data_IF_999531688985
#
_entry.id   IF_999531688985
#
_cell.length_a   1.000
_cell.length_b   1.000
_cell.length_c   1.000
_cell.angle_alpha   90.00
_cell.angle_beta   90.00
_cell.angle_gamma   90.00
#
_symmetry.space_group_name_H-M   'P 1'
#
loop_
_entity.id
_entity.type
_entity.pdbx_description
1 polymer ?
#
# COMPACT_ATOMS: atom_id res chain seq x y z
N UNK A 1 -2.35 -5.22 -21.28
CA UNK A 1 -2.16 -5.86 -19.68
C UNK A 1 -3.13 -7.16 -19.65
N UNK A 2 -4.23 -6.70 -19.86
CA UNK A 2 -5.62 -7.75 -19.75
C UNK A 2 -6.18 -8.74 -20.90
N UNK A 3 -6.90 -9.46 -21.14
CA UNK A 3 -6.78 -10.55 -22.17
C UNK A 3 -7.89 -10.41 -22.62
N UNK A 4 -8.94 -9.24 -21.55
CA UNK A 4 -10.55 -9.53 -22.13
C UNK A 4 -10.66 -7.98 -21.94
N UNK A 5 -12.11 -7.49 -22.44
CA UNK A 5 -12.65 -6.29 -21.71
C UNK A 5 -13.16 -6.61 -20.46
N UNK A 6 -13.78 -7.80 -20.09
CA UNK A 6 -14.58 -7.89 -18.57
C UNK A 6 -13.25 -8.01 -17.82
N UNK A 7 -12.25 -8.74 -17.98
CA UNK A 7 -11.11 -8.51 -16.66
C UNK A 7 -10.93 -7.07 -16.79
N UNK A 8 -10.59 -6.17 -17.56
CA UNK A 8 -9.74 -4.80 -17.46
C UNK A 8 -11.15 -3.82 -16.77
N UNK A 9 -12.27 -4.43 -17.12
CA UNK A 9 -13.69 -3.82 -15.98
C UNK A 9 -13.30 -4.44 -15.11
N UNK A 10 -13.62 -5.52 -14.39
CA UNK A 10 -13.41 -6.03 -12.87
C UNK A 10 -12.32 -5.17 -12.25
N UNK A 11 -11.21 -5.35 -12.25
CA UNK A 11 -9.64 -5.24 -12.32
C UNK A 11 -9.64 -3.42 -11.72
N UNK A 12 -10.51 -2.64 -12.81
CA UNK A 12 -11.26 -1.08 -12.79
C UNK A 12 -12.05 -0.84 -11.54
N UNK A 13 -12.92 -1.77 -11.53
CA UNK A 13 -13.58 -1.76 -10.16
C UNK A 13 -13.24 -1.94 -9.13
N UNK A 14 -11.97 -2.68 -8.63
CA UNK A 14 -11.39 -3.29 -7.48
C UNK A 14 -10.44 -2.31 -7.39
N UNK A 15 -10.43 -1.20 -8.39
CA UNK A 15 -9.37 -0.10 -7.69
C UNK A 15 -9.66 0.39 -6.37
N UNK A 16 -9.09 0.48 -5.56
CA UNK A 16 -9.94 1.35 -4.08
C UNK A 16 -9.46 3.02 -4.60
N UNK A 17 -10.59 3.43 -4.18
CA UNK A 17 -10.38 5.14 -3.91
C UNK A 17 -10.73 5.84 -2.90
N UNK A 18 -10.58 6.53 -2.66
CA UNK A 18 -10.53 7.66 -0.73
C UNK A 18 -12.20 8.25 -1.41
N UNK A 19 -13.10 7.58 -0.49
CA UNK A 19 -14.55 7.89 -0.79
C UNK A 19 -14.45 9.56 -0.01
N UNK A 20 -14.08 10.83 -0.50
CA UNK A 20 -14.35 11.90 0.35
C UNK A 20 -13.67 12.92 -0.81
N UNK A 21 -13.95 13.95 -1.06
CA UNK A 21 -13.07 14.87 -1.30
C UNK A 21 -12.00 15.35 -0.97
N UNK A 22 -10.52 15.73 -1.60
CA UNK A 22 -9.28 16.14 -0.96
C UNK A 22 -8.73 16.94 -1.98
N UNK A 23 -8.76 18.42 -0.56
CA UNK A 23 -7.88 19.65 -0.92
C UNK A 23 -5.76 19.46 -1.55
N UNK A 24 -5.60 18.54 -0.67
CA UNK A 24 -4.28 17.97 -1.20
C UNK A 24 -3.75 16.31 -0.14
N UNK A 25 -2.28 16.28 -0.83
CA UNK A 25 -2.13 15.08 -0.18
C UNK A 25 -0.64 15.62 0.31
N UNK A 26 -0.42 15.43 1.70
CA UNK A 26 1.11 15.98 2.19
C UNK A 26 2.11 14.33 2.00
N UNK A 27 3.12 14.56 1.86
CA UNK A 27 4.50 13.54 1.66
C UNK A 27 5.00 13.94 2.04
N UNK A 28 6.27 13.50 3.31
CA UNK A 28 7.52 13.24 3.78
C UNK A 28 7.87 12.47 4.31
N UNK A 29 9.52 12.72 4.76
CA UNK A 29 9.78 11.07 5.42
C UNK A 29 9.39 10.94 7.19
N UNK A 30 8.95 10.21 7.45
CA UNK A 30 7.89 9.95 8.69
C UNK A 30 8.79 10.76 9.58
N UNK A 31 9.93 11.24 9.94
CA UNK A 31 10.86 11.91 11.04
C UNK A 31 10.82 13.16 11.01
N UNK A 32 9.99 13.56 9.86
CA UNK A 32 9.48 15.01 9.37
C UNK A 32 8.74 15.79 9.68
N UNK A 33 7.51 14.56 9.79
CA UNK A 33 6.00 14.49 9.91
C UNK A 33 6.19 15.70 11.58
N UNK A 34 5.28 16.56 11.85
CA UNK A 34 4.75 17.12 13.38
C UNK A 34 3.74 16.54 13.49
N UNK A 35 2.62 16.36 12.82
CA UNK A 35 1.48 16.08 12.65
C UNK A 35 1.65 14.37 12.27
N UNK A 36 0.71 13.81 13.15
CA UNK A 36 0.58 12.39 13.17
C UNK A 36 0.04 11.84 11.52
N UNK A 37 0.80 11.35 10.34
CA UNK A 37 0.45 10.81 9.27
C UNK A 37 -0.98 10.11 9.33
N UNK A 38 -1.28 10.13 7.94
CA UNK A 38 -2.65 8.77 8.04
C UNK A 38 -2.27 7.17 7.92
N UNK A 39 -1.20 7.59 7.00
CA UNK A 39 -0.71 6.29 6.41
C UNK A 39 0.75 6.37 6.31
N UNK A 40 1.59 5.12 6.45
CA UNK A 40 2.83 5.40 6.61
C UNK A 40 3.22 4.35 5.40
N UNK A 41 4.32 4.50 4.54
CA UNK A 41 4.35 3.69 2.84
C UNK A 41 6.28 3.24 3.57
N UNK A 42 6.46 1.82 3.72
CA UNK A 42 7.79 1.54 3.74
C UNK A 42 8.23 0.50 2.25
N UNK A 43 9.32 1.15 2.17
CA UNK A 43 10.12 0.18 0.94
C UNK A 43 10.93 -0.92 1.75
N UNK A 44 10.09 -2.13 1.00
CA UNK A 44 11.16 -3.13 1.84
C UNK A 44 11.62 -4.25 1.16
N UNK A 45 12.11 -5.53 1.23
CA UNK A 45 11.88 -6.60 0.74
C UNK A 45 10.92 -7.63 1.24
N UNK A 46 10.57 -8.74 0.29
CA UNK A 46 9.88 -9.71 1.09
C UNK A 46 10.47 -10.37 2.52
N UNK A 47 11.54 -10.66 3.04
CA UNK A 47 11.89 -11.11 3.82
C UNK A 47 11.52 -9.76 5.43
N UNK A 48 11.67 -8.38 5.36
CA UNK A 48 11.27 -6.73 6.04
C UNK A 48 9.78 -7.44 5.90
N UNK A 49 8.99 -7.48 4.68
CA UNK A 49 7.86 -7.44 5.02
C UNK A 49 7.10 -8.68 5.48
N UNK A 50 7.73 -9.58 5.91
CA UNK A 50 6.98 -10.98 6.13
C UNK A 50 7.27 -10.64 8.35
N UNK A 51 8.36 -10.04 8.53
CA UNK A 51 8.71 -9.74 9.81
C UNK A 51 7.77 -8.33 10.68
N UNK A 52 7.53 -7.52 9.04
CA UNK A 52 6.40 -6.08 9.42
C UNK A 52 5.08 -6.94 9.90
N UNK A 53 4.65 -7.85 8.97
CA UNK A 53 3.35 -8.80 8.69
C UNK A 53 3.63 -9.32 10.30
N UNK A 54 3.82 -10.15 10.01
CA UNK A 54 4.22 -10.82 11.90
C UNK A 54 4.06 -10.66 12.53
N UNK A 55 4.91 -9.21 12.77
CA UNK A 55 4.95 -8.21 13.91
C UNK A 55 3.11 -7.53 14.47
N UNK A 56 2.57 -7.07 12.69
CA UNK A 56 1.14 -6.55 13.12
C UNK A 56 0.47 -8.04 13.35
N UNK A 57 0.49 -9.07 12.80
CA UNK A 57 -0.16 -9.86 13.34
C UNK A 57 -0.54 -10.47 14.33
N UNK A 58 1.01 -10.27 15.08
CA UNK A 58 1.35 -10.78 16.68
C UNK A 58 0.14 -9.71 17.76
N UNK A 59 0.40 -8.78 17.64
CA UNK A 59 -0.62 -7.31 18.16
C UNK A 59 -1.78 -7.24 17.96
N UNK A 60 -1.81 -7.57 16.79
CA UNK A 60 -3.77 -6.76 16.02
C UNK A 60 -4.26 -8.51 15.12
N UNK A 61 -3.97 -9.11 15.12
CA UNK A 61 -4.36 -10.09 14.33
C UNK A 61 -3.81 -10.30 13.04
N UNK A 62 -4.71 -11.65 12.33
CA UNK A 62 -4.40 -11.45 10.64
C UNK A 62 -4.75 -10.29 10.44
N UNK A 63 -4.59 -9.66 9.21
CA UNK A 63 -5.23 -8.99 8.14
C UNK A 63 -6.38 -9.38 7.55
N UNK A 64 -7.44 -8.97 7.17
CA UNK A 64 -8.67 -9.01 6.49
C UNK A 64 -8.96 -8.63 5.28
N UNK A 65 -8.20 -7.67 4.57
CA UNK A 65 -8.21 -6.74 3.72
C UNK A 65 -7.11 -6.59 2.28
N UNK A 66 -6.30 -7.71 2.05
CA UNK A 66 -5.29 -7.80 1.17
C UNK A 66 -5.65 -7.64 0.23
N UNK A 67 -5.34 -6.14 -1.00
CA UNK A 67 -6.02 -6.51 -2.28
C UNK A 67 -4.55 -5.75 -3.00
N UNK A 68 -4.16 -6.90 -4.10
CA UNK A 68 -2.83 -6.69 -5.06
C UNK A 68 -3.33 -7.21 -6.13
N UNK A 69 -3.03 -6.07 -7.21
CA UNK A 69 -2.95 -6.55 -8.75
C UNK A 69 -1.66 -6.51 -9.47
N UNK A 70 -0.47 -6.02 -8.36
CA UNK A 70 0.73 -5.68 -9.03
C UNK A 70 0.97 -4.25 -9.43
N UNK A 71 -0.10 -3.65 -9.35
CA UNK A 71 -0.50 -2.15 -9.94
C UNK A 71 -0.97 -1.30 -9.20
N UNK A 72 -0.70 0.32 -9.72
CA UNK A 72 -1.02 1.35 -8.82
C UNK A 72 -0.74 1.46 -7.11
N UNK A 73 0.30 1.33 -7.35
CA UNK A 73 1.43 0.33 -5.80
C UNK A 73 1.40 1.56 -4.72
N UNK A 74 1.26 3.12 -5.09
CA UNK A 74 1.79 4.10 -3.98
C UNK A 74 0.27 4.89 -4.37
N UNK A 75 -0.58 4.51 -5.42
CA UNK A 75 -2.06 5.40 -5.06
C UNK A 75 -3.07 4.60 -4.57
N UNK A 76 -3.08 3.50 -4.65
CA UNK A 76 -4.56 2.30 -4.53
C UNK A 76 -3.67 1.51 -3.54
N UNK A 77 -2.77 0.74 -3.64
CA UNK A 77 -2.92 -0.65 -2.62
C UNK A 77 -1.19 -0.29 -1.58
N UNK A 78 -0.89 0.72 -1.40
CA UNK A 78 0.17 1.20 -0.31
C UNK A 78 -1.06 3.12 0.01
N UNK A 79 -2.06 3.66 -0.49
CA UNK A 79 -2.30 5.12 0.05
C UNK A 79 -3.93 4.06 0.21
N UNK A 80 -5.28 3.75 -0.54
CA UNK A 80 -6.04 3.92 -0.69
C UNK A 80 -6.66 3.07 0.35
N UNK A 81 -6.12 1.82 -0.07
CA UNK A 81 -6.41 0.29 0.15
C UNK A 81 -6.17 0.22 1.66
N UNK A 82 -4.81 0.72 2.41
CA UNK A 82 -5.24 1.31 3.67
C UNK A 82 -5.67 1.96 4.58
N UNK A 83 -5.90 2.96 3.58
CA UNK A 83 -6.84 3.97 4.62
C UNK A 83 -8.49 3.58 4.56
N UNK A 84 -8.95 3.13 3.37
CA UNK A 84 -10.61 2.86 3.37
C UNK A 84 -10.34 1.27 4.67
N UNK A 85 -9.64 0.53 4.51
CA UNK A 85 -9.67 -0.18 4.90
C UNK A 85 -9.28 -0.59 6.57
N UNK A 86 -8.49 0.70 6.59
CA UNK A 86 -8.03 0.78 7.94
C UNK A 86 -7.33 -0.39 8.36
N UNK A 87 -6.95 -1.24 7.30
CA UNK A 87 -5.64 -2.30 7.50
C UNK A 87 -4.68 -1.98 6.84
N UNK A 88 -3.63 -3.24 7.28
CA UNK A 88 -2.32 -3.14 6.05
C UNK A 88 -2.54 -3.63 4.79
N UNK A 89 -1.69 -3.37 3.48
CA UNK A 89 -1.72 -3.81 2.30
C UNK A 89 -0.20 -3.94 1.97
N UNK A 90 0.20 -5.31 1.32
CA UNK A 90 1.22 -4.92 0.50
C UNK A 90 1.38 -4.83 -0.98
N UNK A 91 2.49 -4.66 -2.05
CA UNK A 91 2.31 -4.37 -3.34
C UNK A 91 4.02 -5.16 -3.43
N UNK A 92 3.50 -5.46 -4.89
CA UNK A 92 4.70 -5.94 -5.60
C UNK A 92 5.73 -4.74 -6.75
N UNK A 93 5.08 -3.93 -6.09
CA UNK A 93 5.71 -2.57 -7.33
C UNK A 93 5.32 -3.17 -8.97
N UNK A 94 4.40 -1.62 -9.23
CA UNK A 94 3.91 -2.28 -10.83
C UNK A 94 5.32 -1.63 -11.93
N UNK A 95 5.37 -2.36 -12.60
CA UNK A 95 6.24 -1.86 -14.03
C UNK A 95 6.29 -0.36 -14.04
N UNK A 96 5.19 0.27 -13.72
CA UNK A 96 5.93 2.01 -14.15
C UNK A 96 6.53 2.34 -13.22
N UNK A 97 6.39 2.11 -11.88
CA UNK A 97 7.14 2.46 -10.89
C UNK A 97 8.52 1.89 -10.88
N UNK A 98 8.58 0.76 -11.29
CA UNK A 98 10.25 -0.24 -11.24
C UNK A 98 11.05 0.14 -12.63
N UNK A 99 9.90 0.81 -13.73
CA UNK A 99 10.81 1.62 -14.51
C UNK A 99 11.24 2.85 -14.11
N UNK A 100 10.58 3.71 -14.00
CA UNK A 100 10.82 5.10 -13.29
C UNK A 100 11.90 5.57 -12.32
N UNK A 101 11.11 4.69 -11.14
CA UNK A 101 12.13 4.77 -9.77
C UNK A 101 13.08 3.87 -9.69
N UNK A 102 13.33 3.09 -10.95
CA UNK A 102 14.50 1.80 -10.32
C UNK A 102 14.71 1.42 -9.19
N UNK A 103 13.40 0.77 -8.71
CA UNK A 103 13.32 -0.32 -7.80
C UNK A 103 13.88 -1.44 -8.41
N UNK A 104 14.79 -2.10 -7.37
CA UNK A 104 15.21 -3.77 -6.58
C UNK A 104 14.55 -4.88 -7.36
N UNK A 105 14.70 -5.97 -8.08
CA UNK A 105 14.35 -7.12 -8.22
C UNK A 105 13.28 -7.53 -6.99
N UNK A 106 13.98 -7.11 -5.84
CA UNK A 106 13.46 -7.58 -4.89
C UNK A 106 13.10 -6.97 -3.92
N UNK A 107 12.64 -5.45 -4.48
CA UNK A 107 11.73 -4.46 -3.25
C UNK A 107 10.10 -4.51 -3.78
N UNK A 108 10.01 -4.07 -2.23
CA UNK A 108 8.21 -4.58 -2.32
C UNK A 108 7.91 -3.38 -1.45
N UNK A 109 6.72 -3.22 -1.21
CA UNK A 109 6.43 -1.87 -0.05
C UNK A 109 5.04 -2.34 0.42
N UNK A 110 5.28 -2.04 1.30
CA UNK A 110 3.62 -2.21 2.78
C UNK A 110 2.90 -0.70 3.14
N UNK A 111 1.96 -0.44 2.81
CA UNK A 111 0.97 0.64 3.37
C UNK A 111 0.40 0.12 4.63
N UNK A 112 0.44 1.19 5.74
CA UNK A 112 -0.35 0.78 7.51
C UNK A 112 -0.50 2.33 7.75
N UNK A 113 -1.76 1.78 8.18
CA UNK A 113 -2.22 3.49 8.87
C UNK A 113 -1.67 3.62 10.17
N UNK A 114 -1.37 4.94 10.39
CA UNK A 114 -0.46 5.19 11.59
C UNK A 114 -1.25 4.53 12.79
N UNK A 115 -2.17 4.68 13.29
CA UNK A 115 -3.01 4.13 14.23
C UNK A 115 -2.80 2.80 14.35
N UNK A 116 -2.47 1.73 13.53
CA UNK A 116 -1.55 0.58 13.21
C UNK A 116 -0.16 0.10 13.30
N UNK A 117 0.02 0.85 13.33
CA UNK A 117 1.91 0.71 13.60
C UNK A 117 2.16 -0.05 14.66
N UNK A 118 2.66 -0.87 14.60
CA UNK A 118 3.72 -1.94 15.60
C UNK A 118 4.93 -1.28 15.62
N UNK A 119 5.71 -0.72 16.50
CA UNK A 119 6.86 -0.64 16.93
C UNK A 119 6.81 -1.20 18.54
#
# INVERSE_FOLDING_TARGET
MYNSLCNSKLVQKDITYINHEIYGLEIRPLKDFIEKPDIVIMITNPYQSMRIIQGYTYQLGVHKNIKIAGNQVFCSECTATPYESNDLNISMLCSGTRYFAKWDNNEMTIGIPYNKQVY
#
